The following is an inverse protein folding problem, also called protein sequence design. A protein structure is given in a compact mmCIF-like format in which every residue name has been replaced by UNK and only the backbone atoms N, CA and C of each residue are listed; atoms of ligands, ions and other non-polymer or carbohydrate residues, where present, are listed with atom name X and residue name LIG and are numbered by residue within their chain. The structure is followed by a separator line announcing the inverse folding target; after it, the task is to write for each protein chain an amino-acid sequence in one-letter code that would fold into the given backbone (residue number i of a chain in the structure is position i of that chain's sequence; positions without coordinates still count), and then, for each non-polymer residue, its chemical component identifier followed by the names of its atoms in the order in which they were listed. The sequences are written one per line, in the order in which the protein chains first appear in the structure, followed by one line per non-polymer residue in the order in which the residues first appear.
data_IF_886738861832
#
_entry.id   IF_886738861832
#
_cell.length_a   1.000
_cell.length_b   1.000
_cell.length_c   1.000
_cell.angle_alpha   90.00
_cell.angle_beta   90.00
_cell.angle_gamma   90.00
#
_symmetry.space_group_name_H-M   'P 1'
#
loop_
_entity.id
_entity.type
_entity.pdbx_description
1 polymer ?
#
# COMPACT_ATOMS: atom_id res chain seq x y z
N UNK A 1 -34.47 -21.73 -22.60
CA UNK A 1 -32.93 -21.84 -22.35
C UNK A 1 -32.19 -20.73 -22.18
N UNK A 2 -31.49 -20.16 -21.55
CA UNK A 2 -31.06 -18.94 -21.18
C UNK A 2 -29.54 -19.45 -22.43
N UNK A 3 -29.22 -18.45 -23.23
CA UNK A 3 -28.09 -18.75 -24.16
C UNK A 3 -26.57 -19.46 -23.72
N UNK A 4 -26.10 -20.16 -24.12
CA UNK A 4 -25.39 -21.17 -24.12
C UNK A 4 -23.77 -19.98 -23.86
N UNK A 5 -23.76 -19.45 -24.61
CA UNK A 5 -22.77 -18.33 -25.05
C UNK A 5 -22.65 -17.09 -23.81
N UNK A 6 -23.71 -16.87 -23.32
CA UNK A 6 -23.89 -16.08 -22.28
C UNK A 6 -23.21 -16.12 -21.10
N UNK A 7 -23.66 -17.79 -20.70
CA UNK A 7 -22.97 -18.26 -19.63
C UNK A 7 -21.60 -18.86 -19.85
N UNK A 8 -21.07 -18.83 -20.94
CA UNK A 8 -19.53 -18.92 -21.68
C UNK A 8 -18.46 -17.65 -21.55
N UNK A 9 -18.98 -16.42 -21.77
CA UNK A 9 -18.67 -15.18 -21.79
C UNK A 9 -18.50 -14.92 -19.95
N UNK A 10 -19.89 -15.43 -19.48
CA UNK A 10 -19.44 -15.37 -18.07
C UNK A 10 -18.35 -16.03 -16.93
N UNK A 11 -18.21 -17.26 -17.31
CA UNK A 11 -17.06 -18.31 -16.89
C UNK A 11 -15.57 -16.96 -17.48
N UNK A 12 -15.37 -16.68 -18.74
CA UNK A 12 -14.26 -16.39 -19.26
C UNK A 12 -13.94 -15.09 -18.49
N UNK A 13 -15.10 -14.20 -17.89
CA UNK A 13 -14.82 -12.80 -17.31
C UNK A 13 -14.84 -13.44 -16.19
N UNK A 14 -15.11 -14.27 -15.40
CA UNK A 14 -14.85 -14.59 -14.18
C UNK A 14 -13.27 -15.26 -13.95
N UNK A 15 -12.68 -16.12 -15.24
CA UNK A 15 -11.71 -16.84 -14.79
C UNK A 15 -10.81 -15.70 -15.10
N UNK A 16 -10.83 -14.85 -15.87
CA UNK A 16 -9.79 -13.37 -16.08
C UNK A 16 -9.57 -12.32 -14.49
N UNK A 17 -10.51 -13.00 -13.75
CA UNK A 17 -10.34 -12.11 -12.61
C UNK A 17 -10.20 -12.50 -11.59
N UNK A 18 -9.75 -14.08 -11.44
CA UNK A 18 -8.79 -14.57 -10.69
C UNK A 18 -7.32 -14.70 -10.75
N UNK A 19 -6.89 -14.01 -11.53
CA UNK A 19 -5.31 -13.63 -11.99
C UNK A 19 -5.18 -12.30 -11.01
N UNK A 20 -4.38 -12.05 -10.21
CA UNK A 20 -3.81 -11.33 -9.61
C UNK A 20 -3.16 -10.73 -10.40
N UNK A 21 -4.10 -9.30 -11.01
CA UNK A 21 -2.75 -8.56 -11.91
C UNK A 21 -2.64 -7.96 -12.07
N UNK A 22 -1.56 -7.13 -11.21
CA UNK A 22 -0.93 -6.07 -11.68
C UNK A 22 -1.49 -5.46 -12.33
N UNK A 23 -2.19 -3.89 -12.31
CA UNK A 23 -2.85 -3.32 -13.44
C UNK A 23 -1.43 -3.05 -14.46
N UNK A 24 -1.79 -2.75 -15.85
CA UNK A 24 -0.62 -2.12 -16.34
C UNK A 24 -0.03 -0.92 -15.85
N UNK A 25 -1.19 0.01 -14.97
CA UNK A 25 -0.13 1.09 -14.64
C UNK A 25 0.74 0.45 -13.48
N UNK A 26 0.48 -0.61 -12.53
CA UNK A 26 1.43 -0.94 -11.74
C UNK A 26 3.16 -1.44 -12.02
N UNK A 27 2.54 -2.17 -13.06
CA UNK A 27 3.66 -2.50 -13.82
C UNK A 27 4.21 -1.66 -14.50
N UNK A 28 4.13 -0.76 -15.14
CA UNK A 28 4.54 0.83 -15.47
C UNK A 28 5.32 1.48 -14.77
N UNK A 29 4.60 2.00 -13.30
CA UNK A 29 4.99 2.28 -11.98
C UNK A 29 6.06 1.78 -11.56
N UNK A 30 6.38 0.73 -11.59
CA UNK A 30 7.66 -0.87 -10.97
C UNK A 30 8.57 -0.52 -12.03
N UNK A 31 8.50 -0.34 -13.57
CA UNK A 31 9.13 -0.43 -14.59
C UNK A 31 10.14 0.96 -14.70
N UNK A 32 9.34 2.23 -14.39
CA UNK A 32 9.40 3.61 -14.14
C UNK A 32 10.49 3.55 -12.74
N UNK A 33 10.34 3.14 -11.63
CA UNK A 33 10.80 3.12 -9.98
C UNK A 33 12.29 3.81 -10.55
N UNK A 34 12.78 4.82 -9.50
CA UNK A 34 14.65 4.85 -9.59
C UNK A 34 15.00 3.70 -8.99
N UNK A 35 16.35 3.42 -9.88
CA UNK A 35 16.74 2.43 -9.04
C UNK A 35 17.46 2.45 -7.50
N UNK A 36 17.49 1.28 -6.85
CA UNK A 36 17.83 2.11 -4.94
C UNK A 36 19.21 1.79 -6.08
N UNK A 37 20.03 2.82 -5.14
CA UNK A 37 21.40 3.52 -4.79
C UNK A 37 22.35 2.31 -4.53
N UNK A 38 23.03 2.00 -5.18
CA UNK A 38 24.01 0.91 -5.27
C UNK A 38 25.18 0.90 -4.15
N UNK A 39 24.73 -0.34 -3.10
CA UNK A 39 25.95 -0.37 -1.70
C UNK A 39 27.36 -0.04 -2.05
N UNK A 40 27.91 -0.34 -3.53
CA UNK A 40 29.25 -0.62 -3.79
C UNK A 40 29.57 0.68 -4.58
N UNK A 41 28.75 1.84 -5.06
CA UNK A 41 29.36 2.78 -5.71
C UNK A 41 30.33 3.76 -4.49
N UNK A 42 30.54 3.73 -3.55
CA UNK A 42 31.17 4.25 -2.54
C UNK A 42 32.71 3.58 -2.00
N UNK A 43 32.72 2.34 -2.82
CA UNK A 43 33.43 1.37 -1.88
C UNK A 43 35.11 1.83 -2.89
N UNK A 44 36.51 2.08 -1.82
CA UNK A 44 37.26 3.01 -2.63
C UNK A 44 38.28 1.44 -2.42
N UNK A 45 38.62 0.93 -3.90
CA UNK A 45 39.72 -0.12 -4.25
C UNK A 45 41.08 -0.09 -3.74
N UNK A 46 41.64 -0.49 -3.10
CA UNK A 46 43.13 -0.50 -3.07
C UNK A 46 44.17 -1.54 -3.55
N UNK A 47 43.67 -2.73 -3.88
CA UNK A 47 44.24 -3.69 -5.24
C UNK A 47 44.51 -4.32 -3.80
N UNK A 48 44.44 -4.65 -3.17
CA UNK A 48 44.57 -6.01 -2.11
C UNK A 48 43.23 -7.08 -2.00
N UNK A 49 43.30 -7.99 -2.89
CA UNK A 49 42.03 -8.85 -3.09
C UNK A 49 41.65 -9.09 -1.15
N UNK A 50 42.20 -9.41 -0.75
CA UNK A 50 41.27 -9.51 0.88
C UNK A 50 40.30 -8.14 1.61
N UNK A 51 41.60 -7.15 1.62
CA UNK A 51 40.83 -6.05 2.00
C UNK A 51 39.78 -5.38 1.23
N UNK A 52 39.92 -5.54 -0.33
CA UNK A 52 38.81 -5.08 -1.50
C UNK A 52 37.53 -5.63 -1.11
N UNK A 53 37.69 -7.36 -0.29
CA UNK A 53 36.29 -7.98 -0.74
C UNK A 53 35.71 -8.05 0.78
N UNK A 54 37.02 -7.67 2.03
CA UNK A 54 36.07 -7.11 3.06
C UNK A 54 35.42 -5.77 3.20
N UNK A 55 35.69 -4.84 2.33
CA UNK A 55 34.94 -3.87 1.79
C UNK A 55 33.67 -3.57 1.63
N UNK A 56 34.00 -4.83 0.28
CA UNK A 56 32.83 -4.99 -0.38
C UNK A 56 31.44 -5.52 0.39
N UNK A 57 32.11 -6.50 1.12
CA UNK A 57 30.57 -7.52 1.86
C UNK A 57 30.27 -6.70 3.46
N UNK A 58 30.98 -5.39 3.68
CA UNK A 58 30.55 -4.59 4.62
C UNK A 58 29.77 -3.44 4.10
N UNK A 59 30.13 -3.10 2.91
CA UNK A 59 29.15 -2.00 2.47
C UNK A 59 27.77 -2.64 1.88
N UNK A 60 27.88 -4.08 1.20
CA UNK A 60 26.56 -4.85 1.30
C UNK A 60 26.02 -5.28 2.46
N UNK A 61 26.52 -4.98 3.53
CA UNK A 61 25.98 -5.48 4.78
C UNK A 61 25.35 -4.29 5.18
N UNK A 62 25.67 -2.93 5.19
CA UNK A 62 25.18 -1.52 5.90
C UNK A 62 23.99 -1.28 4.49
N UNK A 63 24.03 -1.72 2.90
CA UNK A 63 22.73 -1.32 2.06
C UNK A 63 22.00 -1.69 2.63
N UNK A 64 21.81 -3.06 3.13
CA UNK A 64 20.70 -3.98 3.55
C UNK A 64 20.41 -3.50 4.81
N UNK A 65 21.20 -3.01 5.93
CA UNK A 65 20.56 -3.01 6.62
C UNK A 65 19.75 -1.00 6.33
N UNK A 66 20.21 0.02 6.18
CA UNK A 66 19.77 1.06 5.48
C UNK A 66 18.30 1.16 4.72
N UNK A 67 18.04 -0.02 3.68
CA UNK A 67 16.89 -0.28 3.16
C UNK A 67 15.99 -1.10 4.11
N UNK A 68 16.29 -1.68 5.32
CA UNK A 68 15.37 -2.69 6.13
C UNK A 68 14.79 -1.48 6.84
N UNK A 69 15.94 -0.31 7.10
CA UNK A 69 15.26 0.86 7.93
C UNK A 69 14.35 1.62 7.27
N UNK A 70 14.45 2.17 6.12
CA UNK A 70 13.66 3.03 5.00
C UNK A 70 12.19 2.52 5.09
N UNK A 71 12.31 1.00 5.12
CA UNK A 71 11.07 0.39 4.71
C UNK A 71 10.27 0.28 6.18
N UNK A 72 11.20 -0.26 7.50
CA UNK A 72 10.44 0.42 8.50
C UNK A 72 9.89 1.93 8.82
N UNK A 73 11.05 2.43 8.08
CA UNK A 73 10.36 3.83 8.70
C UNK A 73 9.30 4.18 7.72
N UNK A 74 9.07 3.91 6.28
CA UNK A 74 8.17 4.01 5.57
C UNK A 74 6.63 3.29 6.32
N UNK A 75 6.54 1.99 6.73
CA UNK A 75 6.03 1.77 7.50
C UNK A 75 5.00 2.40 8.52
N UNK A 76 5.98 2.96 9.53
CA UNK A 76 6.10 3.92 10.12
C UNK A 76 5.38 5.03 10.36
N UNK A 77 5.74 5.81 9.15
CA UNK A 77 4.95 7.44 8.61
C UNK A 77 3.87 6.95 7.93
N UNK A 78 3.59 5.81 7.69
CA UNK A 78 1.91 5.00 7.58
C UNK A 78 1.02 4.82 8.50
N UNK A 79 1.63 4.97 9.29
CA UNK A 79 1.04 4.20 10.31
C UNK A 79 0.61 5.29 11.30
N UNK A 80 1.45 6.23 11.85
CA UNK A 80 1.95 7.01 12.95
C UNK A 80 1.29 8.71 12.25
N UNK A 81 -0.20 8.74 12.17
CA UNK A 81 -0.66 9.84 12.56
C UNK A 81 -1.27 10.11 13.82
N UNK A 82 -1.02 10.86 14.57
CA UNK A 82 -1.02 10.96 16.17
C UNK A 82 -2.71 10.52 16.87
N UNK A 83 -3.73 11.11 15.62
CA UNK A 83 -4.94 10.26 15.81
C UNK A 83 -5.92 9.92 14.71
N UNK A 84 -6.26 8.86 14.02
CA UNK A 84 -7.10 8.73 13.60
C UNK A 84 -7.49 7.22 13.52
N UNK A 85 -8.64 6.76 12.81
CA UNK A 85 -8.93 5.62 12.52
C UNK A 85 -9.61 5.50 10.90
N UNK A 86 -9.37 4.08 10.77
CA UNK A 86 -9.56 3.84 9.26
C UNK A 86 -10.54 2.68 9.63
N UNK A 87 -11.17 2.20 8.20
CA UNK A 87 -12.53 1.08 7.96
C UNK A 87 -12.00 0.91 6.54
N UNK A 88 -11.45 -0.54 7.04
CA UNK A 88 -11.24 -1.75 5.24
C UNK A 88 -12.27 -2.48 4.91
N UNK A 89 -13.23 -2.21 3.62
CA UNK A 89 -13.79 -2.96 3.08
C UNK A 89 -13.55 -3.95 1.62
N UNK A 90 -13.72 -5.07 1.97
CA UNK A 90 -13.46 -6.21 0.31
C UNK A 90 -13.63 -5.72 -0.78
N UNK A 91 -15.14 -4.71 -0.59
CA UNK A 91 -15.42 -3.98 -2.00
C UNK A 91 -15.58 -2.31 -2.06
N UNK A 92 -15.64 -1.87 -3.15
CA UNK A 92 -15.86 -0.31 -3.25
C UNK A 92 -17.75 -0.45 -2.77
N UNK A 93 -18.39 -0.91 -3.61
CA UNK A 93 -19.64 -1.13 -3.20
C UNK A 93 -19.97 -1.21 -1.75
N UNK A 94 -19.31 -2.01 -1.04
CA UNK A 94 -19.64 -2.40 0.63
C UNK A 94 -18.94 -1.41 1.17
N UNK A 95 -18.07 -0.35 1.18
CA UNK A 95 -17.73 0.49 1.52
C UNK A 95 -18.68 1.97 1.34
N UNK A 96 -18.94 2.48 0.14
CA UNK A 96 -20.11 3.23 -0.26
C UNK A 96 -21.56 2.96 0.56
N UNK A 97 -22.08 1.48 0.46
CA UNK A 97 -22.91 1.04 1.10
C UNK A 97 -22.91 1.50 2.84
N UNK A 98 -21.98 1.21 3.13
CA UNK A 98 -21.65 1.40 4.59
C UNK A 98 -21.70 2.74 4.86
N UNK A 99 -21.10 3.69 4.20
CA UNK A 99 -21.21 5.18 4.10
C UNK A 99 -22.48 5.99 3.94
N UNK A 100 -23.36 5.34 2.78
CA UNK A 100 -24.56 5.68 2.93
C UNK A 100 -25.50 5.44 4.25
N UNK A 101 -25.71 4.06 4.43
CA UNK A 101 -26.33 3.29 5.45
C UNK A 101 -25.85 4.15 6.71
N UNK A 102 -24.92 4.53 7.03
CA UNK A 102 -24.73 5.06 8.49
C UNK A 102 -24.70 6.82 8.23
N UNK A 103 -25.48 7.39 6.65
CA UNK A 103 -25.54 8.65 7.12
C UNK A 103 -23.81 9.72 6.82
N UNK A 104 -22.70 8.89 6.41
CA UNK A 104 -21.44 9.62 6.76
C UNK A 104 -21.06 10.08 5.26
N UNK A 105 -22.29 9.62 4.07
CA UNK A 105 -21.72 10.18 2.84
C UNK A 105 -22.11 11.74 2.85
N UNK A 106 -22.35 12.35 3.23
CA UNK A 106 -22.83 13.99 3.38
C UNK A 106 -21.73 14.54 4.18
N UNK A 107 -20.97 14.04 4.88
CA UNK A 107 -19.29 14.76 5.63
C UNK A 107 -18.22 14.00 5.13
N UNK A 108 -18.41 12.85 4.11
CA UNK A 108 -16.92 12.84 3.56
C UNK A 108 -16.85 11.34 3.30
N UNK A 109 -16.16 10.76 1.98
CA UNK A 109 -15.81 9.00 2.12
C UNK A 109 -14.42 8.69 1.93
N UNK A 110 -13.55 8.91 3.09
CA UNK A 110 -12.16 8.87 3.52
C UNK A 110 -11.90 9.71 4.95
N UNK A 111 -11.85 10.78 4.44
CA UNK A 111 -10.93 11.70 5.90
C UNK A 111 -12.03 12.89 6.43
N UNK A 112 -12.37 12.38 7.39
CA UNK A 112 -13.60 13.00 8.30
C UNK A 112 -13.43 13.26 9.24
N UNK A 113 -13.64 14.37 10.24
CA UNK A 113 -13.64 15.09 11.26
C UNK A 113 -14.73 14.05 12.37
N UNK A 114 -13.46 13.21 13.08
CA UNK A 114 -13.70 12.55 13.87
C UNK A 114 -15.42 12.68 14.62
N UNK A 115 -15.32 14.10 15.00
CA UNK A 115 -16.18 14.37 15.90
C UNK A 115 -17.56 14.54 15.13
N UNK A 116 -17.54 15.05 13.84
CA UNK A 116 -18.63 15.08 13.02
C UNK A 116 -19.21 13.54 12.60
N UNK A 117 -18.49 12.72 12.80
CA UNK A 117 -18.68 11.31 12.30
C UNK A 117 -19.46 10.76 13.43
N UNK A 118 -18.75 10.81 14.96
CA UNK A 118 -19.39 11.01 16.26
C UNK A 118 -21.14 11.30 16.12
N UNK A 119 -21.30 12.58 16.25
CA UNK A 119 -22.47 12.96 15.73
C UNK A 119 -22.91 12.40 14.94
N UNK A 120 -23.09 12.02 13.32
CA UNK A 120 -23.61 11.44 12.74
C UNK A 120 -24.07 10.24 13.62
N UNK A 121 -23.07 8.90 14.14
CA UNK A 121 -23.30 7.67 14.42
C UNK A 121 -23.80 8.11 15.34
N UNK A 122 -24.62 8.85 16.49
CA UNK A 122 -24.46 9.19 17.53
C UNK A 122 -24.24 8.59 19.26
N UNK A 123 -22.52 8.56 18.47
CA UNK A 123 -21.78 8.33 20.27
C UNK A 123 -21.44 9.34 20.58
N UNK A 124 -21.87 9.15 22.26
CA UNK A 124 -21.49 10.33 22.64
C UNK A 124 -19.96 10.50 23.14
N UNK A 125 -19.48 12.14 23.27
CA UNK A 125 -17.91 12.71 23.06
C UNK A 125 -18.26 13.15 24.03
N UNK A 126 -17.13 13.83 24.73
CA UNK A 126 -17.03 14.52 26.15
C UNK A 126 -17.14 16.29 25.18
N UNK A 127 -17.87 17.33 25.60
CA UNK A 127 -17.49 18.60 25.15
C UNK A 127 -15.97 19.20 25.45
N UNK A 128 -15.17 19.45 24.30
CA UNK A 128 -13.56 19.93 24.45
C UNK A 128 -13.85 21.66 24.88
#
# INVERSE_FOLDING_TARGET
MPDSNDDLLARLSAQAAVGDQQSNDDILAQLNAEPEPDPLADVEYTGDLPEDSRRELNALQQGFRDRARREAERFRLATDSEYWIAVCFKSREDKERFLRNAGLLAIGDKYMDGYAVARVLGVPMDDQ
#
